data_IF_798325910479
#
_entry.id   IF_798325910479
#
_cell.length_a   1.000
_cell.length_b   1.000
_cell.length_c   1.000
_cell.angle_alpha   90.00
_cell.angle_beta   90.00
_cell.angle_gamma   90.00
#
_symmetry.space_group_name_H-M   'P 1'
#
loop_
_entity.id
_entity.type
_entity.pdbx_description
1 polymer ?
#
# COMPACT_ATOMS: atom_id res chain seq x y z
N UNK A 1 -9.59 -8.40 -12.67
CA UNK A 1 -8.25 -7.85 -12.18
C UNK A 1 -7.70 -6.41 -12.23
N UNK A 2 -7.60 -5.55 -11.05
CA UNK A 2 -8.16 -4.25 -10.85
C UNK A 2 -9.62 -3.75 -11.76
N UNK A 3 -10.65 -3.56 -10.16
CA UNK A 3 -11.83 -2.48 -10.29
C UNK A 3 -11.57 -1.32 -10.58
N UNK A 4 -11.75 -1.08 -11.98
CA UNK A 4 -11.97 1.13 -11.87
C UNK A 4 -13.06 1.62 -12.33
N UNK A 5 -14.12 0.81 -11.65
CA UNK A 5 -15.84 1.17 -12.38
C UNK A 5 -16.12 2.06 -11.66
N UNK A 6 -16.03 2.18 -10.21
CA UNK A 6 -16.19 3.27 -8.79
C UNK A 6 -15.37 4.31 -8.96
N UNK A 7 -14.51 4.34 -9.98
CA UNK A 7 -13.39 5.21 -9.35
C UNK A 7 -13.58 6.68 -10.16
N UNK A 8 -13.29 7.54 -9.30
CA UNK A 8 -13.41 8.80 -10.37
C UNK A 8 -12.04 9.40 -11.51
N UNK A 9 -12.36 9.64 -12.48
CA UNK A 9 -11.35 10.46 -13.43
C UNK A 9 -9.81 10.70 -12.84
N UNK A 10 -9.43 10.91 -12.00
CA UNK A 10 -8.62 11.92 -11.47
C UNK A 10 -7.72 10.23 -10.85
N UNK A 11 -8.78 9.40 -9.72
CA UNK A 11 -8.20 8.33 -8.91
C UNK A 11 -7.89 7.09 -10.04
N UNK A 12 -8.51 6.96 -11.31
CA UNK A 12 -7.79 6.33 -12.34
C UNK A 12 -6.86 6.52 -13.01
N UNK A 13 -6.43 7.70 -13.31
CA UNK A 13 -5.41 8.44 -13.94
C UNK A 13 -4.10 7.91 -12.92
N UNK A 14 -4.39 8.48 -11.52
CA UNK A 14 -3.57 7.55 -10.11
C UNK A 14 -2.87 6.00 -9.91
N UNK A 15 -4.54 5.95 -10.43
CA UNK A 15 -3.74 3.92 -10.68
C UNK A 15 -3.42 3.71 -11.53
N UNK A 16 -3.38 3.95 -12.98
CA UNK A 16 -2.48 3.63 -13.90
C UNK A 16 -1.14 4.29 -13.98
N UNK A 17 -0.70 5.29 -13.58
CA UNK A 17 0.64 5.72 -12.91
C UNK A 17 1.09 5.04 -12.08
N UNK A 18 0.48 4.76 -10.92
CA UNK A 18 0.93 3.43 -9.98
C UNK A 18 1.59 2.53 -10.38
N UNK A 19 0.60 1.73 -11.34
CA UNK A 19 1.07 0.49 -11.94
C UNK A 19 1.76 0.53 -13.50
N UNK A 20 1.48 1.56 -13.79
CA UNK A 20 2.90 1.19 -14.59
C UNK A 20 4.45 2.02 -14.64
N UNK A 21 4.69 2.38 -13.13
CA UNK A 21 5.34 2.35 -12.34
C UNK A 21 6.57 1.16 -12.34
N UNK A 22 8.25 1.57 -13.07
CA UNK A 22 9.02 0.40 -13.06
C UNK A 22 9.59 0.79 -11.49
N UNK A 23 9.57 -1.05 -11.06
CA UNK A 23 10.32 -0.98 -9.94
C UNK A 23 11.41 -2.66 -10.15
N UNK A 24 12.43 -3.25 -9.06
CA UNK A 24 12.90 -3.64 -9.49
C UNK A 24 12.45 -5.06 -8.83
N UNK A 25 11.76 -6.45 -8.96
CA UNK A 25 11.27 -6.92 -7.80
C UNK A 25 12.23 -8.09 -8.40
N UNK A 26 12.78 -9.20 -7.71
CA UNK A 26 13.77 -10.23 -7.84
C UNK A 26 14.90 -10.05 -8.18
N UNK A 27 15.61 -8.98 -8.85
CA UNK A 27 16.79 -8.72 -9.45
C UNK A 27 15.79 -7.83 -11.11
N UNK A 28 14.70 -8.22 -11.33
CA UNK A 28 14.58 -8.24 -12.96
C UNK A 28 13.69 -6.58 -12.41
N UNK A 29 13.50 -5.87 -13.37
CA UNK A 29 12.91 -4.17 -13.53
C UNK A 29 11.51 -4.73 -14.25
N UNK A 30 10.25 -4.61 -13.50
CA UNK A 30 9.58 -4.74 -14.67
C UNK A 30 8.13 -3.41 -13.69
N UNK A 31 6.63 -3.18 -14.75
CA UNK A 31 6.17 -2.31 -13.96
C UNK A 31 5.49 -3.25 -12.70
N UNK A 32 4.75 -2.67 -11.85
CA UNK A 32 4.07 -2.87 -10.62
C UNK A 32 2.60 -3.65 -11.70
N UNK A 33 2.19 -3.40 -12.58
CA UNK A 33 1.30 -4.23 -13.30
C UNK A 33 1.48 -5.54 -13.14
N UNK A 34 3.18 -5.99 -14.40
CA UNK A 34 3.06 -7.00 -15.02
C UNK A 34 3.41 -7.69 -13.64
N UNK A 35 3.96 -7.35 -12.39
CA UNK A 35 4.94 -8.18 -11.36
C UNK A 35 3.23 -8.84 -10.81
N UNK A 36 2.22 -7.83 -11.14
CA UNK A 36 0.83 -8.37 -10.29
C UNK A 36 0.20 -9.25 -10.64
N UNK A 37 0.07 -9.34 -12.06
CA UNK A 37 -0.20 -10.12 -12.84
C UNK A 37 0.20 -11.51 -13.08
N UNK A 38 2.22 -11.92 -13.04
CA UNK A 38 2.73 -13.01 -13.17
C UNK A 38 2.49 -13.25 -11.39
N UNK A 39 2.25 -12.80 -10.46
CA UNK A 39 2.05 -13.62 -9.14
C UNK A 39 0.25 -13.81 -9.33
N UNK A 40 -0.58 -13.64 -9.68
CA UNK A 40 -2.13 -13.81 -9.88
C UNK A 40 -1.81 -15.12 -11.14
N UNK A 41 -0.57 -14.61 -11.99
CA UNK A 41 -0.71 -16.47 -12.74
C UNK A 41 -0.23 -17.63 -11.97
N UNK A 42 0.90 -17.10 -11.11
CA UNK A 42 1.07 -18.16 -10.17
C UNK A 42 0.32 -18.71 -9.04
N UNK A 43 -0.55 -18.54 -8.76
CA UNK A 43 -1.36 -18.08 -7.40
C UNK A 43 -2.55 -17.56 -7.31
N UNK A 44 -3.00 -17.39 -6.22
CA UNK A 44 -3.95 -16.74 -5.76
C UNK A 44 -3.08 -15.65 -4.67
N UNK A 45 -3.77 -14.39 -5.13
CA UNK A 45 -3.17 -13.30 -4.36
C UNK A 45 -3.32 -12.99 -3.06
N UNK A 46 -2.69 -12.73 -2.29
CA UNK A 46 -2.60 -13.23 -0.76
C UNK A 46 -2.27 -11.09 -0.37
N UNK A 47 -3.74 -10.89 -0.10
CA UNK A 47 -4.20 -9.21 0.60
C UNK A 47 -3.69 -9.28 1.72
N UNK A 48 -2.60 -8.54 2.16
CA UNK A 48 -1.95 -8.41 3.87
C UNK A 48 -2.29 -6.31 4.01
N UNK A 49 -2.90 -6.41 5.03
CA UNK A 49 -2.79 -4.86 5.82
C UNK A 49 -2.07 -5.01 6.92
N UNK A 50 -0.70 -4.46 6.59
CA UNK A 50 -0.07 -3.52 8.26
C UNK A 50 -1.03 -3.30 9.57
N UNK A 51 -0.37 -3.43 10.67
CA UNK A 51 -1.11 -2.56 11.59
C UNK A 51 -1.05 -1.37 11.49
N UNK A 52 0.23 -0.57 10.96
CA UNK A 52 0.62 0.48 10.83
C UNK A 52 1.74 1.32 12.01
N UNK A 53 2.18 0.23 12.72
CA UNK A 53 3.05 0.37 13.69
C UNK A 53 4.57 0.17 13.09
N UNK A 54 5.38 0.09 12.02
CA UNK A 54 6.56 -0.20 11.15
C UNK A 54 7.39 1.01 11.65
N UNK A 55 6.83 2.43 11.46
CA UNK A 55 7.50 3.45 11.60
C UNK A 55 7.39 4.27 12.90
N UNK A 56 6.67 3.07 14.03
CA UNK A 56 6.58 3.78 15.51
C UNK A 56 8.15 3.70 15.76
N UNK A 57 7.77 5.18 16.59
CA UNK A 57 8.96 5.28 17.79
C UNK A 57 8.63 5.84 18.95
N UNK A 58 9.18 5.03 19.92
CA UNK A 58 8.99 5.10 21.30
C UNK A 58 9.16 6.45 21.71
N UNK A 59 10.70 6.53 21.61
CA UNK A 59 11.15 8.40 21.55
C UNK A 59 10.54 9.35 21.26
N UNK A 60 9.76 9.66 19.86
CA UNK A 60 8.87 10.16 19.31
C UNK A 60 8.16 10.40 20.65
N UNK A 61 6.93 9.15 20.40
CA UNK A 61 5.98 9.07 20.99
C UNK A 61 6.41 10.10 22.76
N UNK A 62 7.11 9.07 23.51
CA UNK A 62 7.40 9.82 24.87
C UNK A 62 7.69 11.67 24.48
N UNK A 63 7.54 11.76 23.54
CA UNK A 63 8.34 13.51 23.44
C UNK A 63 7.05 13.89 23.24
N UNK A 64 5.82 14.04 22.69
CA UNK A 64 4.73 13.94 22.90
C UNK A 64 4.27 14.68 24.16
N UNK A 65 3.71 16.02 24.62
CA UNK A 65 3.87 16.39 26.02
C UNK A 65 2.11 16.13 26.18
N UNK A 66 1.22 15.93 25.18
CA UNK A 66 -0.52 15.54 25.62
C UNK A 66 -0.37 14.39 25.14
N UNK A 67 -1.70 13.41 25.54
CA UNK A 67 -2.59 12.20 25.37
C UNK A 67 -2.93 12.57 23.74
N UNK A 68 -3.49 13.84 24.00
CA UNK A 68 -4.51 14.28 22.32
C UNK A 68 -3.33 14.16 21.31
N UNK A 69 -2.05 14.69 21.36
CA UNK A 69 -1.15 14.32 20.29
C UNK A 69 -0.26 12.91 20.01
N UNK A 70 -0.13 12.55 21.08
CA UNK A 70 0.33 10.61 21.05
C UNK A 70 -0.86 10.20 20.37
N UNK A 71 -2.26 10.28 20.69
CA UNK A 71 -3.14 9.74 19.73
C UNK A 71 -3.14 9.90 18.15
N UNK A 72 -3.15 11.33 17.95
CA UNK A 72 -2.92 11.67 16.63
C UNK A 72 -1.85 11.16 15.67
N UNK A 73 -0.20 11.13 16.67
CA UNK A 73 0.36 10.20 15.84
C UNK A 73 0.74 8.48 15.43
N UNK A 74 -0.15 7.89 16.46
CA UNK A 74 -0.74 6.97 16.57
C UNK A 74 -1.87 6.57 15.18
N UNK A 75 -2.78 7.64 14.94
CA UNK A 75 -3.67 7.48 14.00
C UNK A 75 -3.04 8.21 12.51
N UNK A 76 -2.05 9.14 12.55
CA UNK A 76 -1.60 9.49 11.34
C UNK A 76 -0.73 8.13 11.47
N UNK A 77 0.05 7.13 11.60
CA UNK A 77 0.76 5.67 11.45
C UNK A 77 -0.39 4.93 11.03
N UNK A 78 -1.30 4.71 11.53
CA UNK A 78 -2.16 3.52 10.93
C UNK A 78 -2.80 4.16 9.86
N UNK A 79 -2.92 5.73 9.65
CA UNK A 79 -3.60 6.44 8.14
C UNK A 79 -2.48 5.54 6.92
N UNK A 80 -0.97 5.61 7.23
CA UNK A 80 0.01 5.46 6.44
C UNK A 80 0.35 3.78 6.79
N UNK A 81 -0.11 3.02 6.96
CA UNK A 81 0.36 1.58 7.33
C UNK A 81 0.09 0.96 5.62
N UNK A 82 1.51 0.06 5.63
CA UNK A 82 1.41 0.09 4.74
C UNK A 82 0.35 -1.31 3.72
N UNK A 83 0.50 -1.58 2.86
CA UNK A 83 -0.48 -2.73 2.18
C UNK A 83 0.33 -3.45 1.07
N UNK A 84 -0.22 -5.25 1.32
CA UNK A 84 1.22 -6.08 0.76
C UNK A 84 0.38 -6.87 -0.15
N UNK A 85 0.42 -7.13 -1.46
CA UNK A 85 0.33 -8.01 -2.29
C UNK A 85 1.36 -9.58 -1.71
N UNK A 86 1.18 -10.53 -1.67
CA UNK A 86 1.88 -11.46 -1.79
C UNK A 86 3.06 -11.23 -0.89
N UNK A 87 3.35 -10.56 0.05
CA UNK A 87 4.72 -10.17 0.48
C UNK A 87 5.18 -8.37 0.51
N UNK A 88 4.88 -8.28 -1.01
CA UNK A 88 4.91 -7.10 -1.64
C UNK A 88 4.37 -6.10 -1.39
N UNK A 89 5.17 -4.84 -0.71
CA UNK A 89 4.72 -3.58 -0.42
C UNK A 89 4.13 -2.77 -1.75
N UNK A 90 2.58 -2.43 -1.53
CA UNK A 90 2.07 -1.77 -2.76
C UNK A 90 1.17 -0.49 -2.12
N UNK A 91 1.15 0.38 -2.81
CA UNK A 91 0.09 2.02 -2.55
C UNK A 91 -1.62 1.11 -2.14
N UNK A 92 -2.18 2.08 -1.55
CA UNK A 92 -3.19 1.93 -1.07
C UNK A 92 -3.87 1.23 -2.05
N UNK A 93 -4.20 2.60 -3.06
CA UNK A 93 -5.17 2.75 -3.97
C UNK A 93 -4.63 1.75 -4.97
N UNK A 94 -3.89 0.84 -5.19
CA UNK A 94 -3.60 -0.58 -6.02
C UNK A 94 -4.13 -1.76 -5.16
N UNK A 95 -3.96 -1.73 -4.17
CA UNK A 95 -4.56 -2.62 -3.11
C UNK A 95 -5.81 -2.68 -3.18
N UNK A 96 -6.48 -1.45 -2.74
CA UNK A 96 -8.21 -1.63 -2.85
C UNK A 96 -8.40 -1.79 -4.43
N UNK A 97 -7.75 -1.98 -5.62
CA UNK A 97 -8.60 -1.68 -7.23
C UNK A 97 -8.43 -3.08 -6.83
N UNK A 98 -7.25 -3.70 -6.41
CA UNK A 98 -7.47 -5.73 -6.16
C UNK A 98 -8.10 -6.57 -5.11
N UNK A 99 -8.55 -5.72 -4.14
CA UNK A 99 -9.52 -5.99 -3.13
C UNK A 99 -10.94 -6.17 -3.41
N UNK A 100 -11.30 -4.72 -4.02
CA UNK A 100 -12.82 -4.66 -4.38
C UNK A 100 -13.21 -5.88 -5.11
#
# INVERSE_FOLDING_TARGET
>A
MFQTESLTPMQSGRLKVALDRPYRFDGVVKTLRAHIEELAASGPLDLTEGDGMIDYSRTHFNRLGSFKEQDAYIARLKAKRYFYVNGWVVPKLVFDAIRR
#
